data_IF_475922981530
#
_entry.id   IF_475922981530
#
_cell.length_a   1.000
_cell.length_b   1.000
_cell.length_c   1.000
_cell.angle_alpha   90.00
_cell.angle_beta   90.00
_cell.angle_gamma   90.00
#
_symmetry.space_group_name_H-M   'P 1'
#
loop_
_entity.id
_entity.type
_entity.pdbx_description
1 polymer ?
#
# COMPACT_ATOMS: atom_id res chain seq x y z
N UNK A 1 -13.60 -7.03 -21.94
CA UNK A 1 -14.23 -6.53 -20.51
C UNK A 1 -13.94 -6.01 -19.49
N UNK A 2 -14.00 -4.98 -19.07
CA UNK A 2 -12.86 -4.36 -18.09
C UNK A 2 -13.90 -4.13 -17.07
N UNK A 3 -14.85 -4.47 -16.66
CA UNK A 3 -15.71 -4.57 -15.59
C UNK A 3 -15.59 -5.80 -14.79
N UNK A 4 -14.31 -5.89 -13.96
CA UNK A 4 -14.21 -6.58 -12.66
C UNK A 4 -13.84 -5.63 -11.88
N UNK A 5 -14.61 -5.71 -10.66
CA UNK A 5 -14.52 -5.51 -9.06
C UNK A 5 -13.22 -5.18 -8.66
N UNK A 6 -12.17 -5.96 -9.44
CA UNK A 6 -10.73 -5.89 -9.10
C UNK A 6 -10.26 -4.47 -9.50
N UNK A 7 -10.55 -3.84 -10.53
CA UNK A 7 -10.22 -2.28 -10.85
C UNK A 7 -10.16 -1.45 -9.92
N UNK A 8 -11.40 -1.98 -9.33
CA UNK A 8 -11.92 -0.84 -8.01
C UNK A 8 -11.04 -0.73 -6.92
N UNK A 9 -10.37 -2.12 -6.26
CA UNK A 9 -9.54 -2.20 -5.19
C UNK A 9 -8.34 -1.59 -5.79
N UNK A 10 -7.75 -2.18 -7.17
CA UNK A 10 -6.58 -1.28 -7.19
C UNK A 10 -6.84 0.52 -7.22
N UNK A 11 -7.45 0.92 -7.68
CA UNK A 11 -7.73 2.24 -7.90
C UNK A 11 -8.15 2.85 -6.25
N UNK A 12 -8.91 1.98 -5.13
CA UNK A 12 -8.83 2.54 -3.54
C UNK A 12 -7.06 2.37 -3.37
N UNK A 13 -6.56 1.20 -3.69
CA UNK A 13 -5.38 1.15 -3.24
C UNK A 13 -4.22 2.11 -3.40
N UNK A 14 -4.47 2.92 -5.27
CA UNK A 14 -3.73 3.96 -5.23
C UNK A 14 -4.03 4.98 -4.70
N UNK A 15 -5.32 5.43 -4.42
CA UNK A 15 -6.04 6.76 -3.78
C UNK A 15 -5.37 6.56 -2.44
N UNK A 16 -5.47 5.57 -1.89
CA UNK A 16 -5.02 5.25 -0.38
C UNK A 16 -3.73 5.41 0.09
N UNK A 17 -2.51 4.89 -1.00
CA UNK A 17 -1.37 5.61 -1.10
C UNK A 17 -0.69 6.78 -1.47
N UNK A 18 -1.54 7.52 -2.29
CA UNK A 18 -1.37 9.05 -2.71
C UNK A 18 -1.46 9.47 -1.60
N UNK A 19 -2.54 9.51 -0.79
CA UNK A 19 -3.44 9.99 0.57
C UNK A 19 -2.31 10.00 1.33
N UNK A 20 -1.62 8.76 1.61
CA UNK A 20 -1.01 8.52 2.44
C UNK A 20 0.22 9.25 2.11
N UNK A 21 0.87 9.74 1.13
CA UNK A 21 2.11 10.77 0.99
C UNK A 21 1.99 11.84 1.85
N UNK A 22 0.30 12.62 1.66
CA UNK A 22 0.00 13.80 2.00
C UNK A 22 -0.63 14.02 3.63
N UNK A 23 -0.60 12.77 4.43
CA UNK A 23 -1.17 12.73 5.79
C UNK A 23 0.19 12.46 6.45
N UNK A 24 -0.17 12.49 7.92
CA UNK A 24 1.36 12.36 8.85
C UNK A 24 0.66 10.55 9.46
N UNK A 25 1.42 9.68 9.23
CA UNK A 25 1.35 8.43 10.00
C UNK A 25 1.61 8.73 11.52
N UNK A 26 2.61 8.77 12.15
CA UNK A 26 2.64 9.50 13.49
C UNK A 26 3.29 10.53 13.66
N UNK A 27 2.91 11.04 14.91
CA UNK A 27 2.87 11.76 15.40
C UNK A 27 3.80 12.03 17.02
N UNK A 28 4.98 12.87 17.41
CA UNK A 28 5.21 12.23 18.51
C UNK A 28 6.67 13.40 19.16
N UNK A 29 6.79 13.71 20.16
CA UNK A 29 8.28 14.14 20.37
C UNK A 29 9.62 13.19 19.78
N UNK A 30 10.73 13.81 19.54
CA UNK A 30 11.89 13.28 18.83
C UNK A 30 12.52 13.95 20.43
N UNK A 31 14.11 13.01 20.54
CA UNK A 31 14.76 13.93 21.37
C UNK A 31 15.50 14.68 20.40
N UNK A 32 15.63 15.83 20.70
CA UNK A 32 16.47 17.10 19.72
C UNK A 32 17.49 16.65 20.60
N UNK A 33 19.25 16.97 19.58
CA UNK A 33 20.78 17.20 20.36
C UNK A 33 20.81 17.79 21.37
N UNK A 34 19.91 19.29 21.24
CA UNK A 34 19.76 20.00 22.53
C UNK A 34 18.91 19.41 24.30
N UNK A 35 18.35 17.59 23.98
CA UNK A 35 17.53 17.37 25.22
C UNK A 35 16.36 18.51 25.08
N UNK A 36 15.99 19.00 23.97
CA UNK A 36 14.76 19.39 23.79
C UNK A 36 13.52 18.48 23.27
N UNK A 37 12.19 18.18 23.50
CA UNK A 37 11.33 17.34 23.40
C UNK A 37 11.05 18.50 21.92
N UNK A 38 11.19 18.54 20.52
CA UNK A 38 10.48 18.76 19.43
C UNK A 38 9.53 17.83 18.97
N UNK A 39 8.28 18.33 18.97
CA UNK A 39 7.62 18.06 18.40
C UNK A 39 7.58 17.65 16.85
N UNK A 40 7.65 16.16 16.20
CA UNK A 40 8.09 15.91 15.02
C UNK A 40 6.46 15.07 14.48
N UNK A 41 6.38 15.61 13.01
CA UNK A 41 5.41 14.58 12.32
C UNK A 41 6.13 13.52 11.74
N UNK A 42 5.71 12.45 12.05
CA UNK A 42 6.30 11.26 10.77
C UNK A 42 5.27 11.08 9.62
N UNK A 43 5.27 12.26 8.40
CA UNK A 43 5.46 11.96 7.06
C UNK A 43 5.94 11.41 6.53
N UNK A 44 5.47 10.79 5.37
CA UNK A 44 6.01 9.81 4.61
C UNK A 44 7.30 10.75 3.99
N UNK A 45 7.51 12.05 3.22
CA UNK A 45 7.71 13.44 2.70
C UNK A 45 9.21 13.11 3.44
N UNK A 46 9.11 13.14 4.95
CA UNK A 46 10.38 13.30 6.07
C UNK A 46 11.52 11.90 5.36
N UNK A 47 10.77 10.80 4.94
CA UNK A 47 11.89 9.36 5.04
C UNK A 47 11.75 9.36 3.89
N UNK A 48 12.68 9.96 3.27
CA UNK A 48 13.13 9.63 1.90
C UNK A 48 12.42 8.11 1.23
N UNK A 49 13.42 6.65 1.94
CA UNK A 49 12.84 5.40 1.22
C UNK A 49 11.38 5.01 1.52
N UNK A 50 10.76 6.12 2.26
CA UNK A 50 9.27 5.32 2.53
C UNK A 50 8.30 6.24 1.29
N UNK A 51 9.10 7.63 1.20
CA UNK A 51 8.43 8.18 -0.07
C UNK A 51 8.32 7.63 -1.16
N UNK A 52 10.18 6.76 -2.04
CA UNK A 52 10.05 6.41 -2.61
C UNK A 52 9.02 4.96 -2.68
N UNK A 53 9.22 4.26 -1.69
CA UNK A 53 8.29 3.03 -1.65
C UNK A 53 6.50 3.17 -1.49
N UNK A 54 6.27 4.47 -1.28
CA UNK A 54 5.10 4.77 -1.26
C UNK A 54 4.11 4.97 -2.89
N UNK A 55 5.15 5.95 -3.54
CA UNK A 55 5.57 6.21 -5.13
C UNK A 55 5.04 5.18 -5.54
N UNK A 56 6.07 4.19 -5.63
CA UNK A 56 6.35 2.83 -6.42
C UNK A 56 5.03 1.74 -6.12
N UNK A 57 4.47 1.67 -5.10
CA UNK A 57 3.32 1.29 -4.64
C UNK A 57 2.41 1.48 -5.31
N UNK A 58 2.16 3.27 -5.24
CA UNK A 58 0.94 3.92 -6.30
C UNK A 58 0.61 3.69 -7.67
N UNK A 59 2.21 3.76 -7.94
CA UNK A 59 2.57 3.26 -9.48
C UNK A 59 2.09 2.50 -9.89
N UNK A 60 2.19 1.25 -9.48
CA UNK A 60 2.55 -0.17 -9.60
C UNK A 60 0.82 -0.59 -9.62
N UNK A 61 -0.12 -0.07 -8.54
CA UNK A 61 -1.06 -0.01 -8.23
C UNK A 61 -2.12 -0.09 -9.52
N UNK A 62 -1.59 1.52 -10.37
CA UNK A 62 -2.42 2.13 -11.34
C UNK A 62 -1.76 1.32 -12.81
N UNK A 63 -0.57 0.78 -13.01
CA UNK A 63 0.01 0.50 -13.90
C UNK A 63 -0.76 -1.17 -13.80
N UNK A 64 -1.12 -2.20 -12.95
CA UNK A 64 -1.78 -3.23 -12.65
C UNK A 64 -3.26 -3.39 -13.22
N UNK A 65 -3.68 -2.00 -13.03
CA UNK A 65 -5.59 -2.10 -14.05
C UNK A 65 -5.27 -1.91 -15.25
N UNK A 66 -4.26 -1.28 -16.19
CA UNK A 66 -3.83 -1.56 -17.00
C UNK A 66 -3.63 -2.94 -17.62
N UNK A 67 -3.04 -3.83 -16.95
CA UNK A 67 -2.55 -5.26 -16.87
C UNK A 67 -3.71 -6.12 -17.32
N UNK A 68 -4.60 -5.80 -17.25
CA UNK A 68 -5.70 -6.51 -16.95
C UNK A 68 -5.85 -7.54 -18.43
N UNK A 69 -5.24 -7.77 -19.51
CA UNK A 69 -5.21 -8.46 -20.06
C UNK A 69 -4.69 -9.61 -20.10
N UNK A 70 -3.38 -9.80 -19.11
CA UNK A 70 -2.86 -10.85 -18.71
C UNK A 70 -2.83 -10.96 -17.59
N UNK A 71 -3.59 -11.78 -16.81
CA UNK A 71 -4.40 -12.38 -15.72
C UNK A 71 -3.03 -12.85 -15.08
N UNK A 72 -2.34 -13.64 -15.56
CA UNK A 72 -0.91 -14.28 -14.45
C UNK A 72 -0.49 -12.62 -14.47
N UNK A 73 0.36 -12.30 -14.84
CA UNK A 73 1.33 -11.44 -14.69
C UNK A 73 0.29 -10.46 -14.04
N UNK A 74 -0.79 -9.88 -13.84
CA UNK A 74 -1.55 -8.73 -13.05
C UNK A 74 -1.32 -9.93 -11.71
N UNK A 75 -1.54 -10.48 -11.20
CA UNK A 75 -1.42 -11.55 -10.20
C UNK A 75 -0.28 -11.28 -9.71
N UNK A 76 0.75 -11.48 -10.64
CA UNK A 76 2.26 -11.40 -10.05
C UNK A 76 2.67 -10.27 -9.06
N UNK A 77 2.40 -8.82 -10.39
CA UNK A 77 2.49 -7.74 -9.54
C UNK A 77 1.54 -7.23 -8.21
N UNK A 78 0.66 -7.72 -8.25
CA UNK A 78 0.12 -7.71 -7.60
C UNK A 78 0.18 -8.36 -5.82
N UNK A 79 0.53 -9.18 -6.03
CA UNK A 79 1.66 -10.02 -5.33
C UNK A 79 2.76 -9.36 -4.45
N UNK A 80 3.51 -8.86 -5.88
CA UNK A 80 4.39 -8.33 -5.62
C UNK A 80 4.14 -6.63 -4.62
N UNK A 81 3.04 -6.23 -5.10
CA UNK A 81 2.61 -4.60 -4.67
C UNK A 81 2.08 -4.81 -3.36
N UNK A 82 1.83 -5.68 -2.59
CA UNK A 82 1.54 -7.01 -1.95
C UNK A 82 2.41 -6.52 -1.13
N UNK A 83 3.26 -7.09 -1.06
CA UNK A 83 5.19 -7.23 -0.36
C UNK A 83 5.30 -6.11 -0.38
N UNK A 84 5.96 -5.42 -0.93
CA UNK A 84 6.06 -4.17 -0.94
C UNK A 84 5.29 -3.31 -0.09
N UNK A 85 3.71 -3.34 -0.33
CA UNK A 85 3.18 -2.43 0.54
C UNK A 85 3.20 -3.20 2.46
N UNK A 86 3.47 -4.51 2.81
CA UNK A 86 3.99 -4.80 4.13
C UNK A 86 5.17 -4.33 4.54
N UNK A 87 6.19 -3.90 3.21
CA UNK A 87 7.74 -3.47 3.71
C UNK A 87 7.14 -2.29 4.10
N UNK A 88 6.13 -1.48 3.32
CA UNK A 88 6.37 -0.16 4.23
C UNK A 88 5.94 0.25 5.60
N UNK A 89 5.10 -0.90 6.01
CA UNK A 89 4.80 -0.96 7.29
C UNK A 89 5.38 -0.97 8.10
N UNK A 90 6.18 -1.56 7.85
CA UNK A 90 7.92 -2.49 8.59
C UNK A 90 8.57 -1.21 8.63
N UNK A 91 8.86 -0.28 7.69
CA UNK A 91 9.44 0.65 7.68
C UNK A 91 9.16 1.48 8.46
N UNK A 92 7.81 2.00 8.30
CA UNK A 92 6.94 2.79 9.23
C UNK A 92 7.38 2.16 11.07
N UNK A 93 7.10 1.40 11.11
CA UNK A 93 7.37 1.13 12.94
C UNK A 93 8.57 0.95 13.20
N UNK A 94 10.13 0.50 11.89
CA UNK A 94 11.02 1.42 12.39
C UNK A 94 10.95 2.67 12.60
N UNK A 95 10.39 3.61 11.89
CA UNK A 95 10.55 4.75 12.54
C UNK A 95 10.09 5.33 13.88
N UNK A 96 9.03 4.55 13.62
CA UNK A 96 8.34 4.83 14.89
C UNK A 96 8.88 4.88 16.58
N UNK A 97 9.46 3.68 16.32
CA UNK A 97 10.70 3.10 17.27
C UNK A 97 11.67 3.88 17.40
N UNK A 98 12.31 5.28 16.31
CA UNK A 98 12.78 6.50 16.82
C UNK A 98 12.55 7.90 17.80
N UNK A 99 11.02 7.19 17.80
CA UNK A 99 10.24 8.00 18.83
C UNK A 99 10.27 7.87 20.21
N UNK A 100 10.55 9.01 21.42
CA UNK A 100 10.45 8.65 22.44
C UNK A 100 8.92 8.72 23.18
N UNK A 101 8.12 9.59 23.40
CA UNK A 101 6.79 9.30 23.05
C UNK A 101 5.98 10.05 21.91
N UNK A 102 4.98 9.64 21.09
CA UNK A 102 3.88 9.86 20.39
C UNK A 102 2.46 8.61 20.48
N UNK A 103 1.85 9.51 19.32
CA UNK A 103 0.63 8.60 19.22
C UNK A 103 0.32 8.00 17.66
N UNK A 104 -0.21 6.92 16.98
CA UNK A 104 -0.36 6.85 15.89
C UNK A 104 -1.49 8.01 15.34
N UNK A 105 -1.22 8.70 13.74
CA UNK A 105 -2.34 9.44 13.72
C UNK A 105 -3.33 8.61 13.00
N UNK A 106 -4.75 9.58 12.88
CA UNK A 106 -5.94 8.53 12.20
C UNK A 106 -5.57 8.59 11.05
N UNK A 107 -5.05 9.29 10.13
CA UNK A 107 -4.86 8.46 8.83
C UNK A 107 -3.49 7.50 8.53
N UNK A 108 -2.86 7.45 9.64
CA UNK A 108 -2.32 5.61 9.46
C UNK A 108 -2.80 4.33 9.19
N UNK A 109 -3.91 4.71 9.24
CA UNK A 109 -5.32 3.97 8.93
C UNK A 109 -5.41 3.16 7.69
N UNK A 110 -4.92 4.54 6.47
CA UNK A 110 -4.82 4.98 5.12
C UNK A 110 -3.65 3.43 4.52
N UNK A 111 -2.38 3.76 5.32
CA UNK A 111 -1.41 2.55 5.30
C UNK A 111 -1.47 1.02 5.66
N UNK A 112 -2.53 1.03 6.49
CA UNK A 112 -2.71 -0.12 6.49
C UNK A 112 -4.15 -0.74 5.91
N UNK A 113 -5.04 0.12 5.13
CA UNK A 113 -6.03 -0.28 3.95
C UNK A 113 -5.10 -0.52 2.45
N UNK A 114 -4.37 0.07 2.13
CA UNK A 114 -3.80 -0.25 1.28
C UNK A 114 -3.38 -2.08 1.10
N UNK A 115 -2.53 -2.66 1.99
CA UNK A 115 -2.38 -3.86 1.83
C UNK A 115 -3.70 -4.84 2.09
N UNK A 116 -4.65 -4.52 2.42
CA UNK A 116 -5.86 -5.13 2.78
C UNK A 116 -7.04 -5.01 1.22
N UNK A 117 -6.81 -4.03 0.57
CA UNK A 117 -7.13 -3.71 -0.66
C UNK A 117 -6.47 -4.34 -1.95
N UNK A 118 -5.12 -5.00 -1.98
CA UNK A 118 -4.36 -5.79 -2.76
C UNK A 118 -4.85 -6.92 -2.41
N UNK A 119 -4.80 -7.30 -1.39
CA UNK A 119 -5.41 -8.69 -0.99
C UNK A 119 -6.78 -8.73 -1.41
N UNK A 120 -7.72 -7.74 -1.21
CA UNK A 120 -9.09 -8.02 -2.30
C UNK A 120 -8.59 -8.46 -3.93
N UNK A 121 -7.88 -7.26 -4.28
CA UNK A 121 -7.87 -7.14 -5.77
C UNK A 121 -7.16 -8.68 -6.25
N UNK A 122 -5.95 -9.77 -5.29
CA UNK A 122 -5.88 -10.57 -5.81
C UNK A 122 -6.84 -11.59 -5.62
N UNK A 123 -7.26 -11.99 -4.08
CA UNK A 123 -8.66 -13.17 -4.20
C UNK A 123 -9.42 -12.79 -5.62
N UNK A 124 -9.75 -11.65 -5.76
CA UNK A 124 -10.43 -11.29 -6.75
C UNK A 124 -9.93 -12.09 -8.21
N UNK A 125 -8.72 -11.68 -8.67
CA UNK A 125 -8.06 -11.76 -9.88
C UNK A 125 -8.38 -13.79 -10.14
N UNK A 126 -8.11 -14.39 -8.52
CA UNK A 126 -7.90 -15.70 -8.20
C UNK A 126 -8.74 -16.52 -8.93
N UNK A 127 -9.62 -15.94 -8.60
CA UNK A 127 -11.59 -16.71 -8.27
C UNK A 127 -11.37 -16.71 -10.03
N UNK A 128 -11.19 -15.43 -10.62
CA UNK A 128 -11.50 -15.41 -11.71
C UNK A 128 -10.61 -16.37 -13.22
N UNK A 129 -9.44 -16.55 -12.60
CA UNK A 129 -8.96 -17.37 -13.09
C UNK A 129 -9.33 -18.73 -13.24
N UNK A 130 -9.98 -18.75 -12.11
CA UNK A 130 -10.42 -20.85 -11.79
C UNK A 130 -11.47 -20.72 -12.15
N UNK A 131 -12.38 -19.74 -12.87
CA UNK A 131 -13.75 -19.92 -13.02
C UNK A 131 -13.47 -20.39 -14.85
N UNK A 132 -12.61 -19.63 -15.37
CA UNK A 132 -12.14 -19.74 -17.55
C UNK A 132 -11.21 -21.22 -16.88
N UNK A 133 -10.41 -21.13 -16.23
CA UNK A 133 -10.05 -23.13 -16.07
C UNK A 133 -11.35 -24.17 -16.02
N UNK A 134 -12.20 -23.69 -15.26
CA UNK A 134 -13.46 -24.99 -15.23
C UNK A 134 -14.04 -24.90 -16.57
N UNK A 135 -14.19 -23.73 -17.30
CA UNK A 135 -15.01 -23.86 -18.55
C UNK A 135 -14.23 -24.23 -19.35
N UNK A 136 -13.05 -24.47 -19.20
CA UNK A 136 -12.20 -24.78 -20.60
C UNK A 136 -11.59 -26.31 -19.91
N UNK A 137 -12.16 -26.55 -18.97
CA UNK A 137 -11.94 -28.23 -18.95
C UNK A 137 -13.64 -29.15 -19.61
N UNK A 138 -14.75 -28.16 -19.94
CA UNK A 138 -16.03 -28.89 -20.53
C UNK A 138 -15.90 -29.11 -22.04
N UNK A 139 -15.20 -28.06 -22.30
CA UNK A 139 -14.69 -28.27 -24.21
C UNK A 139 -13.67 -28.91 -24.43
#
# INVERSE_FOLDING_TARGET
>A
MIQRKQSLWFLLSAIASFCSIAFPFYTGNKMGSDLSKNYNILNAQLVLPILMLTIVIATASLIIIFLYKERKKQMLFTFLNLLLSILLIFLYYSETKKFVDGTLSMSAILVFVNPIALIFAFVGIFNDEKLIKSVDRIR
#
